data_IF_519749926404
#
_entry.id   IF_519749926404
#
_cell.length_a   1.000
_cell.length_b   1.000
_cell.length_c   1.000
_cell.angle_alpha   90.00
_cell.angle_beta   90.00
_cell.angle_gamma   90.00
#
_symmetry.space_group_name_H-M   'P 1'
#
loop_
_entity.id
_entity.type
_entity.pdbx_description
1 polymer ?
#
# COMPACT_ATOMS: atom_id res chain seq x y z
N UNK A 1 29.66 59.85 -16.18
CA UNK A 1 28.55 60.10 -15.56
C UNK A 1 27.84 59.26 -16.65
N UNK A 2 26.94 57.93 -16.12
CA UNK A 2 26.00 57.33 -17.30
C UNK A 2 24.98 56.82 -16.25
N UNK A 3 23.98 57.51 -16.87
CA UNK A 3 22.32 57.15 -16.30
C UNK A 3 21.63 56.06 -16.15
N UNK A 4 21.50 55.56 -15.05
CA UNK A 4 20.82 54.14 -14.67
C UNK A 4 19.36 54.26 -15.12
N UNK A 5 18.56 53.94 -16.14
CA UNK A 5 17.10 53.92 -16.89
C UNK A 5 16.75 53.25 -15.72
N UNK A 6 15.83 53.08 -14.88
CA UNK A 6 14.95 52.33 -14.14
C UNK A 6 13.79 52.12 -14.91
N UNK A 7 14.44 50.96 -15.83
CA UNK A 7 13.44 49.89 -16.52
C UNK A 7 12.11 49.30 -15.41
N UNK A 8 11.03 50.40 -14.73
CA UNK A 8 9.90 49.59 -14.55
C UNK A 8 9.42 48.45 -14.98
N UNK A 9 9.47 46.90 -15.40
CA UNK A 9 8.82 45.90 -15.86
C UNK A 9 7.55 45.69 -14.90
N UNK A 10 6.28 46.86 -15.16
CA UNK A 10 5.23 46.40 -14.70
C UNK A 10 4.56 45.05 -15.31
N UNK A 11 4.96 43.99 -14.61
CA UNK A 11 4.56 42.36 -15.06
C UNK A 11 2.86 43.04 -15.32
N UNK A 12 2.15 42.39 -16.01
CA UNK A 12 0.43 42.77 -15.79
C UNK A 12 0.32 41.36 -15.31
N UNK A 13 0.10 41.21 -13.89
CA UNK A 13 -0.41 39.76 -13.67
C UNK A 13 -1.64 39.71 -14.03
N UNK A 14 -1.59 38.82 -14.55
CA UNK A 14 -3.40 38.39 -15.32
C UNK A 14 -3.64 37.69 -14.62
N UNK A 15 -4.91 38.34 -13.52
CA UNK A 15 -5.22 37.39 -12.61
C UNK A 15 -5.89 36.07 -13.45
N UNK A 16 -5.29 34.83 -13.04
CA UNK A 16 -5.41 33.36 -12.88
C UNK A 16 -7.13 33.31 -11.95
N UNK A 17 -7.51 33.58 -13.14
CA UNK A 17 -8.98 33.20 -12.62
C UNK A 17 -8.91 31.66 -11.81
N UNK A 18 -9.15 31.49 -10.78
CA UNK A 18 -9.39 30.04 -9.85
C UNK A 18 -9.59 29.18 -10.72
N UNK A 19 -9.27 28.10 -11.11
CA UNK A 19 -9.97 27.04 -11.94
C UNK A 19 -10.85 26.53 -10.93
N UNK A 20 -11.75 27.23 -11.39
CA UNK A 20 -13.37 26.94 -11.07
C UNK A 20 -13.57 25.72 -11.44
N UNK A 21 -13.00 24.20 -10.63
CA UNK A 21 -13.57 23.00 -10.95
C UNK A 21 -14.95 22.98 -10.13
N UNK A 22 -16.03 22.28 -11.16
CA UNK A 22 -17.52 22.57 -10.68
C UNK A 22 -16.92 21.35 -9.60
N UNK A 23 -18.07 21.47 -8.83
CA UNK A 23 -18.32 20.43 -7.53
C UNK A 23 -18.22 19.27 -7.99
N UNK A 24 -19.02 18.82 -9.17
CA UNK A 24 -19.28 17.21 -9.95
C UNK A 24 -18.09 17.04 -10.12
N UNK A 25 -16.89 18.42 -10.77
CA UNK A 25 -15.70 17.50 -11.37
C UNK A 25 -14.50 17.10 -10.45
N UNK A 26 -15.13 17.79 -8.73
CA UNK A 26 -13.87 17.20 -7.92
C UNK A 26 -14.53 15.78 -7.29
N UNK A 27 -16.08 15.66 -7.14
CA UNK A 27 -16.23 14.62 -6.75
C UNK A 27 -16.29 13.48 -7.50
N UNK A 28 -15.88 13.70 -8.83
CA UNK A 28 -15.57 12.87 -10.03
C UNK A 28 -13.96 12.23 -9.81
N UNK A 29 -13.26 13.33 -9.48
CA UNK A 29 -11.85 13.37 -9.26
C UNK A 29 -11.47 12.42 -7.89
N UNK A 30 -12.57 12.58 -6.78
CA UNK A 30 -12.02 11.82 -6.15
C UNK A 30 -12.84 10.39 -5.98
N UNK A 31 -13.73 10.16 -6.38
CA UNK A 31 -14.32 8.82 -7.17
C UNK A 31 -13.52 7.90 -8.11
N UNK A 32 -12.90 9.01 -8.89
CA UNK A 32 -11.75 8.23 -9.70
C UNK A 32 -10.43 7.63 -8.89
N UNK A 33 -10.04 8.41 -7.93
CA UNK A 33 -9.25 8.25 -7.30
C UNK A 33 -9.41 6.85 -5.89
N UNK A 34 -10.29 6.89 -5.57
CA UNK A 34 -10.79 5.77 -4.57
C UNK A 34 -11.23 4.70 -5.27
N UNK A 35 -12.14 4.44 -6.77
CA UNK A 35 -11.78 3.26 -7.55
C UNK A 35 -11.03 3.10 -8.12
N UNK A 36 -9.74 3.62 -8.50
CA UNK A 36 -8.55 3.05 -8.64
C UNK A 36 -7.08 2.69 -7.47
N UNK A 37 -7.46 3.44 -6.88
CA UNK A 37 -7.11 2.59 -5.48
C UNK A 37 -7.31 1.52 -4.60
N UNK A 38 -8.74 0.97 -5.13
CA UNK A 38 -9.44 -0.35 -3.86
C UNK A 38 -9.02 -0.91 -4.72
N UNK A 39 -9.34 -1.40 -6.25
CA UNK A 39 -8.72 -2.78 -6.81
C UNK A 39 -7.50 -3.18 -6.97
N UNK A 40 -6.51 -1.81 -6.76
CA UNK A 40 -4.48 -2.39 -6.90
C UNK A 40 -4.46 -2.25 -5.12
N UNK A 41 -5.22 -1.71 -4.24
CA UNK A 41 -4.67 -2.42 -2.90
C UNK A 41 -5.59 -3.25 -2.35
N UNK A 42 -6.34 -3.79 -2.69
CA UNK A 42 -7.56 -4.73 -2.24
C UNK A 42 -6.83 -6.46 -2.72
N UNK A 43 -6.35 -6.04 -4.66
CA UNK A 43 -5.33 -7.18 -4.90
C UNK A 43 -4.01 -7.12 -4.21
N UNK A 44 -3.19 -6.43 -4.07
CA UNK A 44 -1.92 -6.36 -3.58
C UNK A 44 -2.25 -6.84 -1.69
N UNK A 45 -3.33 -6.27 -1.15
CA UNK A 45 -3.43 -6.96 0.34
C UNK A 45 -3.49 -8.80 0.08
N UNK A 46 -4.86 -9.19 -0.57
CA UNK A 46 -4.81 -10.59 -0.68
C UNK A 46 -3.41 -11.08 -0.90
N UNK A 47 -2.78 -10.82 -2.40
CA UNK A 47 -1.31 -11.49 -2.76
C UNK A 47 -0.59 -11.82 -1.42
N UNK A 48 -0.60 -10.32 -0.87
CA UNK A 48 0.48 -10.18 0.20
C UNK A 48 0.14 -11.29 2.12
N UNK A 49 -1.16 -11.10 2.07
CA UNK A 49 -1.63 -12.02 3.15
C UNK A 49 -1.86 -13.52 2.58
N UNK A 50 -1.72 -13.93 1.07
CA UNK A 50 -2.09 -15.29 0.48
C UNK A 50 -0.28 -15.57 0.66
N UNK A 51 0.76 -14.75 0.00
CA UNK A 51 2.45 -15.04 -0.14
C UNK A 51 2.72 -15.36 1.68
N UNK A 52 2.27 -14.67 2.38
CA UNK A 52 2.57 -14.62 4.10
C UNK A 52 2.05 -15.99 4.46
N UNK A 53 0.92 -16.57 4.10
CA UNK A 53 0.40 -18.34 4.81
C UNK A 53 1.40 -18.72 4.00
N UNK A 54 1.67 -18.73 2.57
CA UNK A 54 2.52 -19.75 2.50
C UNK A 54 3.62 -19.64 2.82
N UNK A 55 4.52 -19.02 2.67
CA UNK A 55 5.94 -19.40 3.48
C UNK A 55 5.51 -17.83 4.74
N UNK A 56 5.65 -19.18 5.68
CA UNK A 56 5.74 -18.96 7.57
C UNK A 56 7.26 -18.70 7.59
N UNK A 57 8.38 -19.01 6.72
CA UNK A 57 9.75 -18.40 7.07
C UNK A 57 9.63 -16.80 6.93
N UNK A 58 9.00 -15.96 5.69
CA UNK A 58 9.16 -14.59 5.63
C UNK A 58 8.22 -13.87 6.61
N UNK A 59 7.02 -14.65 7.02
CA UNK A 59 5.73 -13.87 7.74
C UNK A 59 6.84 -13.75 9.59
N UNK A 60 7.58 -15.04 9.43
CA UNK A 60 8.37 -15.03 11.08
C UNK A 60 9.66 -13.98 10.69
N UNK A 61 10.07 -13.64 9.87
CA UNK A 61 11.03 -12.39 9.57
C UNK A 61 10.42 -11.60 9.90
N UNK A 62 9.69 -11.06 9.03
CA UNK A 62 8.41 -9.79 8.99
C UNK A 62 8.00 -9.38 10.22
N UNK A 63 7.66 -10.69 11.22
CA UNK A 63 7.08 -10.22 12.59
C UNK A 63 8.58 -10.25 13.54
N UNK A 64 9.50 -10.61 13.31
CA UNK A 64 11.04 -9.98 14.03
C UNK A 64 11.35 -8.40 13.96
N UNK A 65 11.30 -7.96 12.42
CA UNK A 65 11.36 -6.94 12.23
C UNK A 65 10.89 -5.78 12.79
N UNK A 66 9.16 -6.27 12.78
CA UNK A 66 8.12 -5.60 13.15
C UNK A 66 7.66 -5.03 15.02
N UNK A 67 8.87 -5.98 15.23
CA UNK A 67 9.26 -6.36 16.92
C UNK A 67 10.22 -5.20 17.56
N UNK A 68 11.18 -5.53 16.27
CA UNK A 68 12.22 -4.03 16.56
C UNK A 68 11.88 -2.53 16.56
N UNK A 69 10.73 -2.57 15.61
CA UNK A 69 10.32 -1.39 15.52
C UNK A 69 9.91 -0.13 16.53
N UNK A 70 9.73 -0.60 17.73
CA UNK A 70 8.67 0.16 18.47
C UNK A 70 8.95 1.46 19.01
N UNK A 71 9.88 1.94 19.05
CA UNK A 71 10.64 2.80 19.93
C UNK A 71 11.73 4.01 19.41
N UNK A 72 11.41 4.14 17.52
CA UNK A 72 12.27 5.60 17.03
C UNK A 72 11.81 5.38 15.33
N UNK A 73 11.03 6.48 15.74
CA UNK A 73 10.82 7.14 14.17
C UNK A 73 11.92 8.16 14.19
N UNK A 74 13.16 7.87 13.87
CA UNK A 74 14.30 8.84 13.91
C UNK A 74 15.55 7.73 12.65
N UNK A 75 15.18 8.74 11.15
CA UNK A 75 15.87 8.38 10.17
C UNK A 75 17.13 8.10 10.13
N UNK A 76 16.94 6.68 10.37
CA UNK A 76 18.37 5.99 10.40
C UNK A 76 18.02 4.63 9.27
N UNK A 77 19.08 4.70 8.23
CA UNK A 77 18.61 4.03 6.92
C UNK A 77 19.31 2.75 7.61
N UNK A 78 17.96 1.60 7.34
CA UNK A 78 18.38 0.19 7.04
C UNK A 78 18.69 0.22 6.02
N UNK A 79 19.50 -1.01 5.48
CA UNK A 79 19.96 -0.73 4.33
C UNK A 79 19.07 -1.33 3.18
N UNK A 80 18.09 -0.72 2.57
CA UNK A 80 16.83 -0.52 1.84
C UNK A 80 17.64 -1.11 0.63
N UNK A 81 16.95 -2.31 0.21
CA UNK A 81 17.11 -2.93 -0.84
C UNK A 81 16.43 -2.16 -1.70
N UNK A 82 17.08 -2.00 -2.34
CA UNK A 82 17.17 -1.27 -3.69
C UNK A 82 17.21 -1.78 -5.17
N UNK A 83 16.05 -2.20 -6.05
CA UNK A 83 15.87 -3.02 -7.17
C UNK A 83 16.65 -2.59 -7.85
N UNK A 84 17.14 -2.71 -8.54
CA UNK A 84 17.97 -2.83 -10.31
C UNK A 84 17.01 -1.86 -10.89
N UNK A 85 17.57 -0.24 -10.85
CA UNK A 85 16.64 0.98 -11.86
C UNK A 85 15.83 0.17 -12.82
N UNK A 86 14.33 0.34 -12.80
CA UNK A 86 13.77 -0.46 -13.77
C UNK A 86 13.15 -1.54 -13.78
N UNK A 87 13.78 -2.39 -12.72
CA UNK A 87 12.74 -4.37 -12.25
C UNK A 87 11.51 -3.64 -11.65
N UNK A 88 11.51 -2.45 -10.86
CA UNK A 88 10.42 -2.06 -10.06
C UNK A 88 9.29 -1.22 -10.86
N UNK A 89 8.31 -1.73 -11.52
CA UNK A 89 7.36 -1.63 -12.69
C UNK A 89 6.23 -1.35 -11.84
N UNK A 90 5.99 -1.24 -10.59
CA UNK A 90 4.61 -1.61 -9.84
C UNK A 90 3.56 -0.55 -9.76
N UNK A 91 4.33 0.63 -9.77
CA UNK A 91 3.71 2.19 -9.53
C UNK A 91 4.08 2.50 -10.56
N UNK A 92 4.42 2.28 -12.50
CA UNK A 92 5.19 2.69 -13.33
C UNK A 92 5.93 3.84 -13.87
N UNK A 93 7.07 4.28 -14.52
CA UNK A 93 7.82 5.20 -14.49
C UNK A 93 7.22 6.62 -15.36
N UNK A 94 8.40 7.28 -15.32
CA UNK A 94 8.12 8.86 -15.99
C UNK A 94 6.93 9.87 -15.63
N UNK A 95 6.55 10.61 -16.68
CA UNK A 95 5.17 11.35 -16.41
C UNK A 95 3.65 10.31 -16.06
N UNK A 96 3.86 9.45 -16.15
CA UNK A 96 2.89 8.52 -16.12
C UNK A 96 2.89 7.84 -15.19
N UNK A 97 3.67 8.11 -14.40
CA UNK A 97 4.16 7.19 -13.52
C UNK A 97 3.09 7.68 -11.99
N UNK A 98 2.59 6.61 -11.34
CA UNK A 98 1.72 6.44 -10.21
C UNK A 98 1.69 7.62 -9.10
N UNK A 99 0.67 8.12 -9.13
CA UNK A 99 0.78 9.86 -8.65
C UNK A 99 0.76 9.34 -6.86
N UNK A 100 -0.40 8.27 -6.90
CA UNK A 100 -0.40 7.78 -5.50
C UNK A 100 0.47 6.46 -4.95
N UNK A 101 1.68 6.22 -5.44
CA UNK A 101 3.00 5.74 -5.10
C UNK A 101 3.05 5.83 -3.78
N UNK A 102 3.46 7.00 -2.90
CA UNK A 102 3.69 7.47 -1.87
C UNK A 102 2.75 6.87 -0.60
N UNK A 103 1.34 7.17 -1.26
CA UNK A 103 0.61 7.09 -0.37
C UNK A 103 0.03 5.49 0.11
N UNK A 104 0.16 4.65 -1.21
CA UNK A 104 0.22 3.13 -1.39
C UNK A 104 1.61 2.57 -0.40
N UNK A 105 2.77 3.09 -0.76
CA UNK A 105 3.47 2.68 0.59
C UNK A 105 3.27 2.23 1.81
N UNK A 106 3.21 4.01 2.26
CA UNK A 106 2.41 4.35 3.50
C UNK A 106 1.35 3.41 4.34
N UNK A 107 0.27 3.44 3.33
CA UNK A 107 -0.46 2.38 3.84
C UNK A 107 -0.82 1.11 3.71
N UNK A 108 0.77 0.41 2.93
CA UNK A 108 0.80 -0.69 2.86
C UNK A 108 2.12 -1.48 3.83
N UNK A 109 2.91 -0.42 4.42
CA UNK A 109 3.48 -0.23 5.49
C UNK A 109 2.66 -0.14 7.21
N UNK A 110 1.44 0.42 7.06
CA UNK A 110 0.51 0.63 8.00
C UNK A 110 -0.10 -0.21 8.62
N UNK A 111 -0.95 -0.96 7.71
CA UNK A 111 -1.57 -2.36 7.94
C UNK A 111 -0.70 -3.34 7.75
N UNK A 112 0.47 -3.58 7.07
CA UNK A 112 0.88 -4.89 7.70
C UNK A 112 1.58 -4.67 8.76
N UNK A 113 2.03 -3.55 9.16
CA UNK A 113 2.87 -3.32 10.59
C UNK A 113 1.82 -3.71 11.83
N UNK A 114 0.10 -2.83 11.81
CA UNK A 114 -0.60 -3.15 12.17
C UNK A 114 -1.11 -4.42 12.77
N UNK A 115 -1.49 -5.21 11.49
CA UNK A 115 -2.47 -6.70 11.66
C UNK A 115 -0.81 -7.57 11.69
N UNK A 116 0.31 -7.51 11.30
CA UNK A 116 1.28 -8.85 11.45
C UNK A 116 1.94 -8.69 12.88
N UNK A 117 1.81 -7.00 13.85
CA UNK A 117 2.32 -7.45 14.91
C UNK A 117 1.64 -8.28 15.90
N UNK A 118 0.68 -8.57 16.10
CA UNK A 118 -0.26 -8.99 16.96
C UNK A 118 -0.99 -10.41 15.91
N UNK A 119 -1.06 -10.44 14.81
CA UNK A 119 -1.88 -11.63 14.26
C UNK A 119 -0.76 -12.20 12.57
N UNK A 120 -0.91 -13.91 13.30
CA UNK A 120 -0.55 -14.75 12.03
C UNK A 120 -1.66 -14.99 11.51
N UNK A 121 -1.14 -15.76 10.31
CA UNK A 121 -2.03 -15.93 9.36
C UNK A 121 -1.42 -17.29 8.56
N UNK A 122 -2.16 -18.17 8.68
CA UNK A 122 -1.80 -19.51 8.18
C UNK A 122 -2.70 -20.49 7.34
N UNK A 123 -2.16 -21.10 5.97
CA UNK A 123 -2.70 -21.42 5.48
C UNK A 123 -3.80 -22.81 6.13
N UNK A 124 -5.49 -22.78 6.20
CA UNK A 124 -6.14 -23.99 6.53
C UNK A 124 -5.89 -24.41 5.59
N UNK A 125 -5.09 -25.21 4.93
CA UNK A 125 -5.20 -26.68 4.35
C UNK A 125 -5.71 -27.37 4.92
N UNK A 126 -7.57 -27.68 4.75
CA UNK A 126 -7.83 -29.50 5.20
C UNK A 126 -7.19 -30.14 4.28
N UNK A 127 -6.44 -31.47 4.90
CA UNK A 127 -6.01 -32.37 4.46
C UNK A 127 -7.00 -33.17 3.49
N UNK A 128 -8.07 -32.98 3.14
CA UNK A 128 -9.25 -33.72 2.63
C UNK A 128 -9.24 -33.19 1.38
N UNK A 129 -8.71 -32.16 0.83
CA UNK A 129 -9.15 -31.38 -0.84
C UNK A 129 -7.63 -31.62 -1.72
N UNK A 130 -7.18 -32.83 -1.66
CA UNK A 130 -5.79 -32.83 -2.78
C UNK A 130 -6.36 -33.98 -3.59
N UNK A 131 -7.40 -33.69 -3.98
CA UNK A 131 -8.11 -34.36 -5.32
C UNK A 131 -9.14 -33.67 -6.05
N UNK A 132 -9.06 -33.05 -7.50
CA UNK A 132 -9.93 -33.22 -8.38
C UNK A 132 -10.75 -31.62 -8.65
N UNK A 133 -10.13 -30.68 -7.88
CA UNK A 133 -10.59 -29.37 -8.69
C UNK A 133 -10.25 -28.85 -10.64
N UNK A 134 -10.91 -28.84 -10.57
CA UNK A 134 -11.02 -28.04 -12.51
C UNK A 134 -9.93 -26.62 -12.16
N UNK A 135 -9.20 -26.82 -13.34
CA UNK A 135 -7.93 -25.30 -13.38
C UNK A 135 -9.28 -24.18 -13.57
N UNK A 136 -9.31 -23.70 -12.98
CA UNK A 136 -10.51 -22.23 -13.15
C UNK A 136 -10.90 -21.77 -12.24
N UNK A 137 -11.45 -22.34 -10.89
CA UNK A 137 -12.06 -21.63 -9.27
C UNK A 137 -11.16 -21.54 -8.38
N UNK A 138 -11.35 -19.97 -7.89
CA UNK A 138 -10.37 -19.34 -6.63
C UNK A 138 -10.29 -20.47 -5.50
N UNK A 139 -9.01 -20.65 -5.26
CA UNK A 139 -8.89 -21.48 -4.17
C UNK A 139 -9.39 -20.41 -3.00
N UNK A 140 -10.70 -20.87 -2.43
CA UNK A 140 -11.05 -20.11 -0.76
C UNK A 140 -10.17 -20.63 0.08
N UNK A 141 -9.18 -20.12 -0.28
CA UNK A 141 -7.81 -19.86 0.88
C UNK A 141 -8.25 -19.65 2.34
N UNK A 142 -8.86 -20.61 3.22
CA UNK A 142 -9.44 -20.15 4.30
C UNK A 142 -7.92 -19.99 5.74
N UNK A 143 -8.13 -18.57 5.52
CA UNK A 143 -7.00 -18.17 6.27
C UNK A 143 -7.30 -18.22 7.95
N UNK A 144 -6.42 -19.27 8.90
CA UNK A 144 -6.67 -19.08 10.37
C UNK A 144 -6.09 -17.97 10.76
N UNK A 145 -6.43 -16.85 11.21
CA UNK A 145 -5.69 -15.92 11.99
C UNK A 145 -5.66 -16.36 13.21
N UNK A 146 -4.20 -16.00 13.86
CA UNK A 146 -3.68 -15.96 15.24
C UNK A 146 -3.59 -14.96 15.95
N UNK A 147 -3.86 -14.19 16.51
CA UNK A 147 -3.94 -13.25 17.72
C UNK A 147 -3.02 -13.70 19.18
N UNK A 148 -1.91 -12.79 19.15
CA UNK A 148 -1.82 -12.65 20.19
C UNK A 148 -2.75 -11.87 21.55
N UNK A 149 -3.71 -12.68 22.18
CA UNK A 149 -4.43 -12.38 23.27
C UNK A 149 -5.40 -12.04 22.99
N UNK A 150 -6.14 -12.53 22.30
CA UNK A 150 -7.80 -12.46 22.77
C UNK A 150 -8.39 -13.98 22.56
N UNK A 151 -7.82 -14.49 23.64
CA UNK A 151 -9.41 -15.36 24.23
C UNK A 151 -10.80 -14.38 24.11
N UNK A 152 -11.66 -15.22 23.84
CA UNK A 152 -13.08 -14.55 23.21
C UNK A 152 -13.33 -14.12 22.07
N UNK A 153 -13.46 -15.63 21.28
CA UNK A 153 -14.75 -15.78 20.89
C UNK A 153 -15.10 -17.32 20.31
N UNK A 154 -15.91 -17.52 21.68
CA UNK A 154 -16.68 -19.42 22.10
C UNK A 154 -16.67 -19.74 20.72
N UNK A 155 -16.26 -21.10 20.77
CA UNK A 155 -16.37 -22.51 19.98
C UNK A 155 -18.37 -21.80 20.15
N UNK A 156 -18.84 -22.03 19.19
CA UNK A 156 -20.09 -22.21 18.97
C UNK A 156 -20.57 -23.42 18.15
N UNK A 157 -21.38 -24.29 18.99
CA UNK A 157 -21.60 -26.07 18.64
C UNK A 157 -22.57 -26.06 17.83
#
# INVERSE_FOLDING_TARGET
>A
MAQRSKGSIRGRVHGIKSPQTSPGAVFGNIFVFIKARYQTSANTLKDVVTLLACRPDIQKALRADLGKTKSSVTGKGTTTFSPTPGSHVAFSGGPRACMGKRFAKAQFCAVSAALFKDYSVESAIDDGQAAGGPPGEGVLMCLKIKGKGTSMLGQAS
#
